data_IF_675348221053
#
_entry.id   IF_675348221053
#
_cell.length_a   1.000
_cell.length_b   1.000
_cell.length_c   1.000
_cell.angle_alpha   90.00
_cell.angle_beta   90.00
_cell.angle_gamma   90.00
#
_symmetry.space_group_name_H-M   'P 1'
#
loop_
_entity.id
_entity.type
_entity.pdbx_description
1 polymer ?
#
# COMPACT_ATOMS: atom_id res chain seq x y z
N UNK A 1 8.77 2.39 -8.22
CA UNK A 1 7.55 2.46 -9.24
C UNK A 1 6.37 3.41 -9.05
N UNK A 2 6.36 4.04 -10.51
CA UNK A 2 5.36 4.74 -11.12
C UNK A 2 4.26 4.71 -11.02
N UNK A 3 2.93 4.94 -10.49
CA UNK A 3 1.45 4.78 -10.21
C UNK A 3 1.22 5.19 -11.99
N UNK A 4 0.48 3.72 -12.81
CA UNK A 4 -0.40 4.00 -13.61
C UNK A 4 -1.55 4.28 -13.52
N UNK A 5 -2.43 5.86 -13.87
CA UNK A 5 -3.04 6.00 -13.52
C UNK A 5 -4.60 5.67 -14.90
N UNK A 6 -4.18 4.93 -15.36
CA UNK A 6 -4.85 4.05 -16.75
C UNK A 6 -4.77 2.79 -16.36
N UNK A 7 -4.65 1.96 -14.79
CA UNK A 7 -5.33 0.79 -14.92
C UNK A 7 -6.35 0.90 -13.83
N UNK A 8 -7.22 0.04 -14.04
CA UNK A 8 -8.65 -0.10 -13.49
C UNK A 8 -8.34 -0.47 -12.02
N UNK A 9 -9.15 0.05 -11.14
CA UNK A 9 -9.02 -0.16 -9.89
C UNK A 9 -9.12 -1.53 -9.27
N UNK A 10 -8.22 -2.01 -9.00
CA UNK A 10 -8.13 -3.36 -8.45
C UNK A 10 -9.60 -3.94 -7.13
N UNK A 11 -9.78 -2.79 -6.60
CA UNK A 11 -10.74 -2.86 -5.38
C UNK A 11 -11.50 -1.58 -5.23
N UNK A 12 -12.77 -1.34 -5.43
CA UNK A 12 -13.50 -0.49 -5.33
C UNK A 12 -15.21 -1.16 -4.00
N UNK A 13 -15.05 -0.64 -2.89
CA UNK A 13 -15.93 -0.61 -1.82
C UNK A 13 -16.50 0.75 -1.50
N UNK A 14 -17.75 0.67 -1.02
CA UNK A 14 -18.66 1.63 -1.04
C UNK A 14 -19.46 0.95 0.65
N UNK A 15 -19.42 2.26 1.47
CA UNK A 15 -20.59 2.17 2.83
C UNK A 15 -21.46 2.83 2.43
N UNK A 16 -22.87 2.61 2.57
CA UNK A 16 -23.62 3.78 2.97
C UNK A 16 -24.70 3.91 4.58
N UNK A 17 -24.53 5.01 5.30
CA UNK A 17 -26.01 4.90 6.35
C UNK A 17 -27.43 5.06 5.49
N UNK A 18 -27.34 5.55 4.55
CA UNK A 18 -28.75 6.19 4.04
C UNK A 18 -28.59 6.02 2.43
N UNK A 19 -30.01 5.50 1.89
CA UNK A 19 -29.75 5.37 0.55
C UNK A 19 -29.24 4.08 0.08
N UNK A 20 -28.96 3.69 -1.09
CA UNK A 20 -27.67 2.83 -1.49
C UNK A 20 -28.67 2.11 -3.08
N UNK A 21 -29.38 2.32 -3.20
CA UNK A 21 -30.05 1.88 -4.54
C UNK A 21 -29.71 2.12 -5.79
N UNK A 22 -28.56 3.36 -5.91
CA UNK A 22 -27.51 3.33 -7.10
C UNK A 22 -26.32 3.15 -6.76
N UNK A 23 -25.97 2.38 -5.88
CA UNK A 23 -24.55 1.91 -5.35
C UNK A 23 -23.66 1.18 -6.53
N UNK A 24 -24.85 -0.17 -6.62
CA UNK A 24 -24.21 -0.92 -7.57
C UNK A 24 -24.13 -0.42 -9.07
N UNK A 25 -24.95 0.21 -9.28
CA UNK A 25 -25.19 1.05 -11.11
C UNK A 25 -23.45 1.55 -10.99
N UNK A 26 -23.67 2.33 -10.23
CA UNK A 26 -22.67 3.81 -10.12
C UNK A 26 -21.33 3.25 -9.67
N UNK A 27 -21.04 1.86 -9.36
CA UNK A 27 -20.07 1.36 -9.58
C UNK A 27 -19.64 0.30 -10.57
N UNK A 28 -20.85 -0.52 -11.02
CA UNK A 28 -20.30 -0.97 -12.66
C UNK A 28 -20.01 0.49 -13.43
N UNK A 29 -20.56 1.02 -13.47
CA UNK A 29 -20.47 2.27 -14.52
C UNK A 29 -18.86 3.05 -14.31
N UNK A 30 -18.71 2.97 -13.16
CA UNK A 30 -17.20 3.55 -13.04
C UNK A 30 -15.92 2.28 -13.34
N UNK A 31 -16.39 1.60 -12.61
CA UNK A 31 -15.53 0.31 -13.42
C UNK A 31 -15.49 -0.06 -14.67
N UNK A 32 -16.66 0.52 -15.61
CA UNK A 32 -16.64 -0.22 -16.70
C UNK A 32 -15.91 0.97 -17.60
N UNK A 33 -15.31 2.01 -17.25
CA UNK A 33 -14.08 2.93 -17.82
C UNK A 33 -13.98 4.03 -16.98
N UNK A 34 -15.47 4.98 -16.30
CA UNK A 34 -15.61 6.17 -16.00
C UNK A 34 -14.35 6.47 -15.11
N UNK A 35 -13.04 5.64 -14.45
CA UNK A 35 -12.51 5.93 -13.26
C UNK A 35 -11.17 6.79 -14.21
N UNK A 36 -11.09 6.36 -15.26
CA UNK A 36 -9.91 7.33 -16.12
C UNK A 36 -10.43 8.59 -16.41
N UNK A 37 -11.31 9.48 -16.32
CA UNK A 37 -11.70 10.69 -16.12
C UNK A 37 -11.94 11.82 -14.53
N UNK A 38 -11.42 10.53 -13.73
CA UNK A 38 -11.74 10.86 -12.01
C UNK A 38 -10.17 11.23 -11.81
N UNK A 39 -10.66 12.67 -11.29
CA UNK A 39 -9.18 13.34 -11.11
C UNK A 39 -8.79 13.03 -9.77
N UNK A 40 -9.39 12.57 -9.07
CA UNK A 40 -8.48 11.85 -7.80
C UNK A 40 -7.32 10.83 -8.04
N UNK A 41 -7.17 10.40 -9.42
CA UNK A 41 -6.00 9.53 -9.64
C UNK A 41 -4.97 10.56 -9.95
N UNK A 42 -5.03 11.51 -10.67
CA UNK A 42 -3.52 12.26 -11.09
C UNK A 42 -3.53 13.43 -9.44
N UNK A 43 -4.09 13.13 -8.09
CA UNK A 43 -3.98 13.80 -7.12
C UNK A 43 -1.88 13.41 -6.96
N UNK A 44 -1.60 12.43 -6.73
CA UNK A 44 -0.34 12.25 -6.32
C UNK A 44 0.56 13.02 -7.53
N UNK A 45 0.39 13.22 -8.48
CA UNK A 45 0.89 14.57 -9.42
C UNK A 45 1.07 15.97 -9.15
N UNK A 46 0.15 16.26 -8.00
CA UNK A 46 -0.47 17.66 -7.85
C UNK A 46 0.66 17.92 -6.78
N UNK A 47 0.93 19.10 -6.43
CA UNK A 47 1.41 19.83 -5.21
C UNK A 47 1.22 19.78 -3.98
N UNK A 48 -0.19 19.30 -4.04
CA UNK A 48 -0.99 18.85 -2.69
C UNK A 48 -0.89 17.61 -2.26
N UNK A 49 0.05 16.91 -2.43
CA UNK A 49 0.39 15.78 -2.12
C UNK A 49 1.72 15.93 -1.69
N UNK A 50 1.50 15.48 -0.26
CA UNK A 50 2.60 15.82 0.62
C UNK A 50 2.63 15.22 1.99
N UNK A 51 3.66 14.82 2.37
CA UNK A 51 4.14 13.60 3.52
C UNK A 51 3.29 12.24 2.91
N UNK A 52 2.79 12.16 2.19
CA UNK A 52 2.20 10.85 1.85
C UNK A 52 0.92 10.87 1.56
N UNK A 53 0.14 12.05 1.92
CA UNK A 53 -1.68 12.04 2.01
C UNK A 53 -1.62 13.52 1.35
N UNK A 54 -3.04 13.57 0.69
CA UNK A 54 -3.38 14.79 0.04
C UNK A 54 -5.05 14.65 0.22
N UNK A 55 -6.22 15.71 0.80
CA UNK A 55 -7.16 15.71 0.67
C UNK A 55 -7.85 16.71 -0.92
N UNK A 56 -9.15 16.22 -1.59
CA UNK A 56 -8.97 16.85 -2.53
C UNK A 56 -10.59 17.13 -2.34
N UNK A 57 -11.41 18.83 -2.80
CA UNK A 57 -12.88 18.48 -2.68
C UNK A 57 -13.37 18.85 -3.43
N UNK A 58 -14.35 18.25 -4.32
CA UNK A 58 -15.14 18.30 -5.60
C UNK A 58 -16.49 18.73 -5.62
N UNK A 59 -16.63 20.09 -5.88
CA UNK A 59 -17.79 20.05 -5.55
C UNK A 59 -18.86 19.51 -6.75
N UNK A 60 -19.95 19.46 -6.92
CA UNK A 60 -20.97 18.96 -8.29
C UNK A 60 -20.58 19.86 -9.25
N UNK A 61 -20.64 21.39 -9.28
CA UNK A 61 -20.44 22.46 -10.22
C UNK A 61 -18.75 22.64 -10.87
N UNK A 62 -17.73 21.90 -10.27
CA UNK A 62 -16.69 21.69 -10.85
C UNK A 62 -16.09 20.82 -11.52
N UNK A 63 -17.59 20.15 -11.66
CA UNK A 63 -17.19 18.62 -12.64
C UNK A 63 -17.48 19.58 -14.04
N UNK A 64 -16.37 19.23 -15.11
CA UNK A 64 -16.82 19.17 -16.28
C UNK A 64 -18.46 18.92 -16.70
N UNK A 65 -19.03 19.64 -17.67
CA UNK A 65 -20.14 19.39 -18.29
C UNK A 65 -19.96 18.38 -19.37
N UNK A 66 -21.10 17.37 -18.83
CA UNK A 66 -21.03 16.07 -19.94
C UNK A 66 -20.53 14.84 -19.21
N UNK A 67 -18.98 15.04 -18.39
CA UNK A 67 -18.64 14.06 -17.59
C UNK A 67 -19.56 13.05 -17.10
N UNK A 68 -19.07 11.69 -16.64
CA UNK A 68 -19.91 10.68 -16.18
C UNK A 68 -19.79 11.66 -14.18
N UNK A 69 -19.25 12.39 -14.06
CA UNK A 69 -18.98 12.81 -12.65
C UNK A 69 -20.64 13.74 -12.94
N UNK A 70 -20.43 14.90 -13.53
CA UNK A 70 -21.45 15.94 -13.63
C UNK A 70 -22.97 15.17 -14.10
N UNK A 71 -23.17 13.93 -14.58
CA UNK A 71 -24.46 13.60 -14.35
C UNK A 71 -24.92 11.81 -13.37
N UNK A 72 -23.54 11.74 -12.88
CA UNK A 72 -23.99 10.68 -11.45
C UNK A 72 -24.28 12.25 -10.68
N UNK A 73 -23.41 13.04 -10.58
CA UNK A 73 -24.10 14.38 -9.29
C UNK A 73 -25.26 14.39 -9.24
N UNK A 74 -25.54 14.78 -10.07
CA UNK A 74 -26.78 15.08 -10.45
C UNK A 74 -28.19 14.25 -10.66
N UNK A 75 -27.99 13.14 -10.67
CA UNK A 75 -29.06 12.16 -10.95
C UNK A 75 -29.19 11.55 -9.55
N UNK A 76 -27.80 11.23 -8.22
CA UNK A 76 -28.33 10.92 -7.18
C UNK A 76 -27.83 11.80 -6.17
N UNK A 77 -28.31 12.90 -6.44
CA UNK A 77 -28.16 14.49 -5.34
C UNK A 77 -27.29 14.40 -4.95
N UNK A 78 -25.55 14.30 -5.13
CA UNK A 78 -24.63 14.09 -4.40
C UNK A 78 -23.93 15.73 -4.74
N UNK A 79 -23.89 16.29 -3.42
CA UNK A 79 -23.42 17.79 -3.76
C UNK A 79 -22.07 18.11 -3.55
N UNK A 80 -21.47 16.97 -2.48
CA UNK A 80 -20.31 17.43 -2.48
C UNK A 80 -19.21 15.85 -2.51
N UNK A 81 -17.90 15.81 -2.94
CA UNK A 81 -17.11 14.75 -2.94
C UNK A 81 -16.26 15.29 -2.12
N UNK A 82 -15.31 15.16 -0.90
CA UNK A 82 -13.77 14.82 -0.38
C UNK A 82 -13.43 13.59 -0.62
N UNK A 83 -12.03 13.42 -1.41
CA UNK A 83 -11.48 12.45 -1.85
C UNK A 83 -9.83 12.28 -0.56
N UNK A 84 -9.66 11.98 0.35
CA UNK A 84 -8.51 11.44 1.20
C UNK A 84 -7.82 10.73 -0.15
N UNK A 85 -6.72 10.76 -0.14
CA UNK A 85 -5.78 10.12 -1.42
C UNK A 85 -4.13 9.70 -0.65
N UNK A 86 -3.94 8.25 -0.43
CA UNK A 86 -2.67 8.69 -0.22
C UNK A 86 -1.94 7.52 -0.96
N UNK A 87 -0.44 6.95 -0.66
CA UNK A 87 -0.07 6.02 -1.01
C UNK A 87 0.87 5.33 -0.43
N UNK A 88 0.56 3.70 -0.42
CA UNK A 88 1.12 2.42 -0.18
C UNK A 88 1.47 1.46 -0.95
N UNK A 89 2.69 0.80 -0.67
CA UNK A 89 3.00 -0.35 -1.23
C UNK A 89 2.55 -0.18 -2.94
N UNK A 90 3.23 1.47 -3.07
CA UNK A 90 3.42 1.87 -4.81
C UNK A 90 1.72 1.78 -5.43
N UNK A 91 0.56 1.43 -4.18
CA UNK A 91 -0.90 1.95 -4.63
C UNK A 91 -1.35 3.35 -4.34
N UNK A 92 -2.27 3.99 -5.44
CA UNK A 92 -3.32 4.56 -4.97
C UNK A 92 -4.32 4.55 -4.05
N UNK A 93 -4.10 4.68 -2.58
CA UNK A 93 -5.57 4.84 -1.51
C UNK A 93 -6.61 6.24 -1.78
N UNK A 94 -7.77 5.51 -2.27
CA UNK A 94 -8.65 6.97 -2.11
C UNK A 94 -9.76 6.72 -1.14
N UNK A 95 -9.80 7.44 -0.12
CA UNK A 95 -11.19 7.25 0.44
C UNK A 95 -12.11 8.30 -0.01
N UNK A 96 -13.14 8.19 -0.19
CA UNK A 96 -14.23 9.09 -0.80
C UNK A 96 -15.15 9.31 0.29
N UNK A 97 -15.24 10.46 0.96
CA UNK A 97 -16.80 10.76 1.88
C UNK A 97 -17.80 11.63 0.82
N UNK A 98 -18.89 11.44 0.96
CA UNK A 98 -20.14 12.03 -0.12
C UNK A 98 -21.06 12.37 0.77
N UNK A 99 -21.61 13.89 0.23
CA UNK A 99 -22.32 14.65 1.14
C UNK A 99 -23.84 14.72 0.02
N UNK A 100 -24.95 14.34 0.49
CA UNK A 100 -26.08 14.75 -0.47
C UNK A 100 -26.78 16.27 -0.26
N UNK A 101 -27.55 16.34 -1.05
CA UNK A 101 -28.21 17.86 -1.31
C UNK A 101 -28.73 18.54 -0.38
N UNK A 102 -29.22 17.47 0.51
CA UNK A 102 -29.97 17.49 1.77
C UNK A 102 -29.49 18.15 2.85
N UNK A 103 -27.83 17.26 3.15
CA UNK A 103 -26.63 17.21 3.79
C UNK A 103 -26.31 18.97 4.14
N UNK A 104 -25.42 19.75 3.23
CA UNK A 104 -25.14 20.42 2.28
C UNK A 104 -23.38 20.37 1.82
N UNK A 105 -23.02 21.09 1.96
CA UNK A 105 -21.62 21.27 1.27
C UNK A 105 -21.08 20.88 3.01
N UNK A 106 -19.73 20.84 2.69
CA UNK A 106 -18.87 20.44 3.68
C UNK A 106 -18.49 22.14 4.61
N UNK A 107 -18.61 22.72 5.76
CA UNK A 107 -18.05 23.60 5.68
C UNK A 107 -16.89 23.60 6.10
N UNK A 108 -15.56 25.09 6.53
CA UNK A 108 -14.55 24.88 6.91
C UNK A 108 -13.88 24.08 8.10
N UNK A 109 -14.51 23.89 8.94
CA UNK A 109 -14.54 23.72 10.40
C UNK A 109 -14.84 22.09 9.98
N UNK A 110 -15.58 21.45 9.34
CA UNK A 110 -15.51 20.24 9.37
C UNK A 110 -14.29 19.75 8.24
N UNK A 111 -13.76 20.28 7.51
CA UNK A 111 -12.87 20.40 6.74
C UNK A 111 -11.48 20.36 7.37
N UNK A 112 -11.55 20.71 8.40
CA UNK A 112 -10.39 21.10 9.52
C UNK A 112 -10.30 19.64 10.04
N UNK A 113 -11.61 19.11 10.76
CA UNK A 113 -11.57 17.94 11.58
C UNK A 113 -11.49 17.25 10.53
N UNK A 114 -11.63 16.81 9.41
CA UNK A 114 -11.41 16.19 8.50
C UNK A 114 -9.73 16.11 8.22
N UNK A 115 -9.29 16.78 8.20
CA UNK A 115 -8.03 17.05 7.37
C UNK A 115 -7.05 16.31 9.16
N UNK A 116 -7.44 16.77 10.34
CA UNK A 116 -6.71 16.48 11.52
C UNK A 116 -6.68 15.33 11.84
N UNK A 117 -7.52 14.19 11.28
CA UNK A 117 -7.82 12.83 11.33
C UNK A 117 -7.54 11.76 9.70
N UNK A 118 -7.37 12.70 8.73
CA UNK A 118 -7.06 12.16 7.31
C UNK A 118 -5.92 11.12 7.34
N UNK A 119 -4.81 11.65 8.00
CA UNK A 119 -3.69 10.68 8.25
C UNK A 119 -3.85 8.95 8.62
N UNK A 120 -4.50 9.23 9.82
CA UNK A 120 -5.34 8.05 10.95
C UNK A 120 -6.35 7.17 9.77
N UNK A 121 -7.06 7.75 8.97
CA UNK A 121 -8.19 7.11 8.80
C UNK A 121 -7.32 6.62 7.31
N UNK A 122 -6.49 7.28 6.82
CA UNK A 122 -5.80 7.17 5.35
C UNK A 122 -5.16 5.55 5.57
N UNK A 123 -4.47 5.64 6.72
CA UNK A 123 -3.77 4.35 7.22
C UNK A 123 -4.27 2.81 7.82
N UNK A 124 -5.46 3.10 8.35
CA UNK A 124 -6.64 2.59 8.79
C UNK A 124 -7.35 1.77 7.53
N UNK A 125 -7.41 3.01 6.35
CA UNK A 125 -7.78 1.97 4.91
C UNK A 125 -7.10 1.08 4.29
N UNK A 126 -5.58 1.69 4.45
CA UNK A 126 -4.94 0.83 3.84
C UNK A 126 -4.44 -0.16 4.57
N UNK A 127 -4.68 -0.70 5.92
CA UNK A 127 -4.24 -2.01 6.64
C UNK A 127 -5.36 -2.60 6.23
N UNK A 128 -6.98 -2.02 6.32
CA UNK A 128 -8.15 -2.81 5.86
C UNK A 128 -7.92 -3.60 4.55
N UNK A 129 -7.62 -3.00 3.45
CA UNK A 129 -7.44 -3.25 2.01
C UNK A 129 -6.18 -4.63 2.23
N UNK A 130 -4.68 -4.22 2.86
CA UNK A 130 -3.99 -5.47 3.03
C UNK A 130 -4.67 -6.83 4.12
N UNK A 131 -5.59 -6.31 5.15
CA UNK A 131 -6.10 -7.74 5.59
C UNK A 131 -7.04 -8.07 4.89
N UNK A 132 -7.38 -7.49 4.37
CA UNK A 132 -8.84 -8.26 3.11
C UNK A 132 -8.39 -9.12 1.98
N UNK A 133 -6.91 -8.57 1.24
CA UNK A 133 -6.74 -9.25 0.06
C UNK A 133 -5.24 -10.25 0.50
N UNK A 134 -5.41 -11.53 0.64
CA UNK A 134 -4.23 -12.70 0.85
C UNK A 134 -3.45 -12.39 -0.41
N UNK A 135 -3.71 -11.90 -1.52
CA UNK A 135 -2.70 -11.25 -2.69
C UNK A 135 -1.85 -10.11 -2.38
N UNK A 136 -2.48 -9.26 -1.71
CA UNK A 136 -1.93 -7.96 -1.30
C UNK A 136 -0.62 -8.75 -0.36
N UNK A 137 -1.07 -9.32 0.61
CA UNK A 137 0.23 -10.18 1.38
C UNK A 137 0.92 -10.85 0.56
N UNK A 138 1.42 -11.46 -0.62
CA UNK A 138 2.08 -11.86 -1.69
C UNK A 138 2.64 -11.09 -2.09
N UNK A 139 2.40 -9.81 -2.51
CA UNK A 139 2.65 -8.58 -3.61
C UNK A 139 3.93 -7.85 -2.66
N UNK A 140 3.22 -7.48 -1.15
CA UNK A 140 4.17 -6.99 -0.34
C UNK A 140 5.30 -7.48 0.25
N UNK A 141 5.28 -9.25 0.02
CA UNK A 141 5.99 -9.79 0.48
C UNK A 141 7.07 -10.20 -0.82
N UNK A 142 6.92 -9.81 -1.64
CA UNK A 142 7.80 -9.87 -3.16
C UNK A 142 8.09 -8.36 -3.14
N UNK A 143 7.84 -7.28 -2.73
CA UNK A 143 8.26 -5.92 -2.87
C UNK A 143 9.03 -5.95 -1.27
N UNK A 144 8.90 -6.63 -0.56
CA UNK A 144 10.13 -7.01 0.44
C UNK A 144 11.47 -7.75 0.24
N UNK A 145 10.79 -8.45 -0.47
CA UNK A 145 11.77 -9.43 -1.53
C UNK A 145 12.76 -8.61 -1.69
N UNK A 146 12.49 -7.60 -2.68
CA UNK A 146 13.04 -7.00 -3.66
C UNK A 146 13.98 -5.61 -2.97
N UNK A 147 13.37 -5.11 -1.91
CA UNK A 147 13.94 -4.32 -1.03
C UNK A 147 15.03 -4.90 -0.22
N UNK A 148 14.67 -5.74 0.21
CA UNK A 148 16.10 -6.43 1.12
C UNK A 148 17.06 -7.20 -0.20
N UNK A 149 16.39 -7.66 -1.17
CA UNK A 149 17.83 -7.77 -2.17
C UNK A 149 18.66 -6.77 -2.51
N UNK A 150 17.75 -5.42 -2.90
CA UNK A 150 18.43 -4.28 -2.94
C UNK A 150 19.89 -4.17 -2.05
N UNK A 151 19.16 -3.72 -0.88
CA UNK A 151 20.12 -3.51 0.51
C UNK A 151 21.30 -4.95 0.72
N UNK A 152 21.03 -5.58 0.67
CA UNK A 152 22.29 -7.01 0.73
C UNK A 152 22.91 -6.79 -0.41
N UNK A 153 22.50 -6.68 -1.51
CA UNK A 153 23.57 -6.05 -2.31
C UNK A 153 24.74 -5.32 -2.43
N UNK A 154 23.60 -3.84 -2.00
CA UNK A 154 24.68 -2.83 -1.89
C UNK A 154 25.31 -2.66 -0.32
N UNK A 155 25.14 -3.96 0.86
CA UNK A 155 25.71 -3.61 2.05
C UNK A 155 26.71 -4.83 2.35
N UNK A 156 26.50 -5.89 1.27
CA UNK A 156 27.52 -6.93 1.06
C UNK A 156 27.92 -7.38 0.21
N UNK A 157 28.53 -6.80 -1.25
CA UNK A 157 29.24 -7.18 -2.66
C UNK A 157 29.56 -8.43 -2.88
N UNK A 158 30.18 -8.75 -1.13
CA UNK A 158 31.17 -10.39 -1.12
C UNK A 158 29.80 -11.50 -1.58
N UNK A 159 28.28 -11.14 -1.12
CA UNK A 159 28.15 -12.16 -1.24
C UNK A 159 27.25 -12.95 -2.95
N UNK A 160 27.50 -13.50 -3.01
CA UNK A 160 26.84 -14.52 -4.40
C UNK A 160 25.25 -14.03 -4.12
N UNK A 161 25.11 -14.49 -5.77
CA UNK A 161 23.41 -14.21 -5.86
C UNK A 161 22.69 -15.24 -5.30
N UNK A 162 22.85 -16.76 -5.41
CA UNK A 162 22.06 -17.29 -4.45
C UNK A 162 22.13 -17.64 -2.88
N UNK A 163 23.17 -17.07 -2.09
CA UNK A 163 23.32 -16.35 -0.96
C UNK A 163 22.46 -15.11 -0.65
N UNK A 164 22.81 -14.16 -1.95
CA UNK A 164 21.59 -13.58 -1.29
C UNK A 164 20.27 -13.86 -1.35
N UNK A 165 19.81 -14.30 -2.41
CA UNK A 165 18.07 -15.02 -2.86
C UNK A 165 18.00 -15.81 -1.64
N UNK A 166 18.58 -16.43 -0.71
CA UNK A 166 18.56 -17.10 0.62
C UNK A 166 17.75 -16.05 1.60
N UNK A 167 19.26 -15.65 1.91
CA UNK A 167 19.18 -14.43 2.74
C UNK A 167 17.10 -13.66 2.78
N UNK A 168 17.41 -12.71 1.56
CA UNK A 168 15.92 -12.01 1.43
C UNK A 168 15.18 -12.86 1.62
N UNK A 169 14.82 -14.00 1.34
CA UNK A 169 13.83 -14.85 1.71
C UNK A 169 13.77 -15.00 2.81
N UNK A 170 14.93 -15.28 4.09
CA UNK A 170 14.67 -15.74 5.48
C UNK A 170 14.48 -14.04 6.31
N UNK A 171 14.76 -12.82 5.30
CA UNK A 171 13.97 -11.80 6.00
C UNK A 171 12.62 -11.16 5.85
N UNK A 172 11.62 -11.98 4.84
CA UNK A 172 10.58 -11.86 4.30
C UNK A 172 9.53 -13.00 5.70
N UNK A 173 10.65 -13.70 6.44
CA UNK A 173 9.81 -14.43 6.98
C UNK A 173 9.81 -16.00 6.55
N UNK A 174 10.34 -16.56 5.49
CA UNK A 174 9.92 -18.19 4.76
C UNK A 174 10.72 -19.25 5.38
N UNK A 175 10.26 -20.27 5.87
CA UNK A 175 10.84 -21.45 5.80
C UNK A 175 11.94 -21.86 5.00
N UNK A 176 12.78 -22.91 5.02
CA UNK A 176 14.13 -23.67 4.67
C UNK A 176 13.14 -24.07 3.40
N UNK A 177 11.80 -25.30 3.90
CA UNK A 177 11.15 -25.72 3.19
C UNK A 177 10.05 -24.60 1.85
N UNK A 178 9.42 -23.73 2.24
CA UNK A 178 9.49 -22.73 1.73
C UNK A 178 10.17 -22.08 0.92
N UNK A 179 11.72 -21.45 1.04
CA UNK A 179 12.51 -21.28 0.29
C UNK A 179 12.97 -22.54 -0.87
N UNK A 180 13.36 -23.49 -0.24
CA UNK A 180 13.58 -24.77 -1.34
C UNK A 180 12.56 -24.57 -2.54
N UNK A 181 11.18 -24.35 -2.41
CA UNK A 181 10.58 -24.75 -3.20
C UNK A 181 10.27 -23.66 -4.17
N UNK A 182 10.45 -22.33 -3.39
CA UNK A 182 10.30 -21.06 -4.01
C UNK A 182 11.45 -20.86 -5.09
N UNK A 183 12.49 -21.22 -4.87
CA UNK A 183 13.99 -21.09 -5.63
C UNK A 183 13.69 -22.38 -6.63
N UNK A 184 13.38 -23.28 -6.42
CA UNK A 184 13.34 -24.46 -7.04
C UNK A 184 14.62 -25.47 -6.89
N UNK A 185 14.89 -25.42 -5.55
CA UNK A 185 16.27 -25.89 -5.08
C UNK A 185 16.17 -27.04 -3.84
N UNK A 186 16.81 -28.10 -3.58
CA UNK A 186 16.36 -28.51 -2.33
C UNK A 186 16.96 -28.18 -0.97
N UNK A 187 16.34 -28.54 0.01
CA UNK A 187 16.51 -28.09 1.44
C UNK A 187 17.50 -28.06 1.65
N UNK A 188 18.20 -29.23 1.62
CA UNK A 188 19.74 -29.08 1.80
C UNK A 188 20.75 -27.86 0.89
N UNK A 189 20.76 -27.70 0.09
CA UNK A 189 21.14 -26.22 -0.53
C UNK A 189 20.85 -24.92 -0.15
N UNK A 190 19.30 -25.07 0.17
CA UNK A 190 19.15 -23.69 1.21
C UNK A 190 20.05 -23.48 2.45
N UNK A 191 19.95 -24.94 3.02
CA UNK A 191 20.72 -24.89 4.65
C UNK A 191 22.23 -24.74 4.07
N UNK A 192 23.04 -24.72 3.36
CA UNK A 192 23.87 -24.63 2.63
C UNK A 192 24.81 -23.16 2.54
N UNK A 193 23.25 -23.15 1.68
CA UNK A 193 23.79 -21.15 1.34
C UNK A 193 23.33 -20.22 2.32
N UNK A 194 22.43 -20.94 3.29
CA UNK A 194 22.34 -20.02 4.95
C UNK A 194 23.85 -20.08 5.42
N UNK A 195 23.90 -21.24 6.32
CA UNK A 195 25.34 -21.39 6.38
C UNK A 195 26.39 -20.58 5.76
N UNK A 196 26.88 -20.83 4.49
CA UNK A 196 28.07 -19.82 4.08
C UNK A 196 27.80 -18.50 4.18
N UNK A 197 26.43 -17.92 4.07
CA UNK A 197 26.01 -16.43 3.86
C UNK A 197 26.27 -15.89 5.58
N UNK A 198 25.44 -16.63 6.32
CA UNK A 198 26.17 -16.36 7.89
C UNK A 198 27.41 -15.99 7.79
N UNK A 199 28.24 -17.45 7.72
CA UNK A 199 29.62 -17.21 7.59
C UNK A 199 30.17 -16.20 7.25
N UNK A 200 29.86 -15.50 5.92
CA UNK A 200 30.83 -14.28 5.36
C UNK A 200 29.67 -13.17 6.13
N UNK A 201 28.71 -13.35 6.77
CA UNK A 201 28.31 -11.74 7.44
C UNK A 201 28.85 -11.59 8.86
N UNK A 202 29.63 -13.00 9.51
CA UNK A 202 30.13 -13.04 11.24
C UNK A 202 29.09 -13.15 11.57
N UNK A 203 27.73 -13.60 11.20
CA UNK A 203 26.37 -14.07 12.23
C UNK A 203 26.19 -15.38 12.03
N UNK A 204 25.45 -15.72 13.40
CA UNK A 204 24.92 -16.96 13.68
C UNK A 204 23.47 -17.48 14.01
N UNK A 205 22.77 -16.07 13.86
CA UNK A 205 21.21 -16.24 14.17
C UNK A 205 20.52 -15.25 13.06
N UNK A 206 19.48 -15.49 12.99
CA UNK A 206 18.47 -14.77 12.21
C UNK A 206 17.58 -13.29 12.69
N UNK A 207 18.24 -13.47 13.99
CA UNK A 207 17.86 -11.87 14.88
C UNK A 207 19.50 -11.26 14.31
N UNK A 208 20.57 -11.99 14.53
CA UNK A 208 21.59 -10.69 14.02
C UNK A 208 21.50 -10.24 12.04
N UNK A 209 20.75 -11.26 11.47
CA UNK A 209 20.83 -10.78 10.05
C UNK A 209 19.55 -9.76 10.04
N UNK A 210 18.48 -9.90 10.95
CA UNK A 210 17.75 -8.48 11.07
C UNK A 210 18.52 -7.34 11.42
N UNK A 211 19.37 -7.63 12.74
CA UNK A 211 19.95 -6.13 13.15
C UNK A 211 20.69 -5.67 12.07
N UNK A 212 21.56 -6.25 11.40
CA UNK A 212 22.30 -5.91 10.17
C UNK A 212 21.38 -5.02 8.46
N UNK A 213 20.13 -5.72 8.75
CA UNK A 213 19.36 -4.73 7.79
C UNK A 213 18.80 -3.59 8.22
N UNK A 214 18.55 -3.71 9.52
CA UNK A 214 17.46 -2.52 10.36
C UNK A 214 18.58 -1.34 10.30
N UNK A 215 19.41 -1.17 10.18
CA UNK A 215 20.80 0.09 10.66
C UNK A 215 20.77 -0.11 12.72
N UNK A 216 20.99 -1.59 13.02
CA UNK A 216 21.45 -1.55 14.59
C UNK A 216 22.92 -2.10 14.76
N UNK A 217 23.79 -0.63 14.16
CA UNK A 217 25.15 -0.95 14.03
C UNK A 217 25.54 -1.38 15.25
N UNK A 218 26.47 -2.54 15.22
CA UNK A 218 27.29 -3.52 15.97
C UNK A 218 27.22 -3.98 17.72
N UNK A 219 25.78 -3.15 18.53
CA UNK A 219 25.60 -3.77 19.28
C UNK A 219 24.42 -4.99 19.20
N UNK A 220 25.37 -6.04 20.11
CA UNK A 220 24.53 -6.98 19.96
C UNK A 220 23.21 -7.08 20.86
N UNK A 221 22.15 -7.60 20.88
CA UNK A 221 21.13 -8.11 21.12
C UNK A 221 20.91 -7.92 22.91
N UNK A 222 20.59 -7.87 24.05
CA UNK A 222 20.90 -8.16 25.61
C UNK A 222 20.58 -9.32 25.05
N UNK A 223 21.29 -10.23 25.96
CA UNK A 223 21.13 -11.30 25.67
C UNK A 223 19.96 -11.69 27.24
N UNK A 224 19.05 -12.54 27.06
CA UNK A 224 18.24 -12.77 27.64
C UNK A 224 18.61 -13.43 28.83
N UNK A 225 18.28 -13.56 29.89
CA UNK A 225 19.13 -13.63 31.20
C UNK A 225 19.33 -15.40 31.45
N UNK A 226 20.62 -15.74 31.44
CA UNK A 226 20.32 -17.05 31.98
C UNK A 226 20.15 -16.74 33.67
N UNK A 227 18.90 -17.56 33.90
CA UNK A 227 18.91 -18.19 35.16
C UNK A 227 19.21 -19.28 35.22
#
# INVERSE_FOLDING_TARGET
MRFDARTRPPSLESATLRGGEHVSEIQQAYLGGHFRTDPSLRVPESSRFRDGIAILRLHRDAAPRGTFGAQYYGRVRLLERLTIASIGDGRLHCLNLYRHDEAGSFDDEEFERIEAIARFVAIAAMKHDEARDPRSRYRDRWGRLAGFLSLLRSAHPGLTGRELDVLARILVGMTSEGIALDLGIGVNSVLTYRKRAYGRLGITSQAQLFSLCLGYGNEPPPCPNRL
#
